data_IF_330757078321
#
_entry.id   IF_330757078321
#
_cell.length_a   1.000
_cell.length_b   1.000
_cell.length_c   1.000
_cell.angle_alpha   90.00
_cell.angle_beta   90.00
_cell.angle_gamma   90.00
#
_symmetry.space_group_name_H-M   'P 1'
#
loop_
_entity.id
_entity.type
_entity.pdbx_description
1 polymer ?
#
# COMPACT_ATOMS: atom_id res chain seq x y z
N UNK A 1 -37.44 23.21 9.29
CA UNK A 1 -36.71 22.29 9.00
C UNK A 1 -35.31 22.73 9.06
N UNK A 2 -34.69 21.70 9.55
CA UNK A 2 -34.19 21.53 10.77
C UNK A 2 -32.67 21.68 10.26
N UNK A 3 -31.52 23.18 9.60
CA UNK A 3 -30.30 23.42 9.43
C UNK A 3 -29.71 22.59 10.69
N UNK A 4 -30.50 21.92 11.81
CA UNK A 4 -29.66 21.45 13.09
C UNK A 4 -29.89 20.12 12.64
N UNK A 5 -31.00 19.12 11.98
CA UNK A 5 -30.89 17.81 11.29
C UNK A 5 -29.99 17.53 10.19
N UNK A 6 -29.53 18.66 9.70
CA UNK A 6 -28.54 18.48 8.16
C UNK A 6 -27.61 18.54 8.78
N UNK A 7 -27.30 19.40 9.76
CA UNK A 7 -25.58 19.64 10.19
C UNK A 7 -25.21 18.32 11.26
N UNK A 8 -26.27 18.18 11.73
CA UNK A 8 -25.58 16.64 12.89
C UNK A 8 -25.80 15.38 11.59
N UNK A 9 -26.48 15.33 10.51
CA UNK A 9 -26.16 14.15 9.81
C UNK A 9 -24.82 14.52 9.12
N UNK A 10 -24.29 15.51 8.15
CA UNK A 10 -23.28 15.65 8.22
C UNK A 10 -22.15 15.35 8.86
N UNK A 11 -21.90 15.70 10.64
CA UNK A 11 -21.38 15.41 11.64
C UNK A 11 -21.02 14.14 11.65
N UNK A 12 -22.45 13.40 11.33
CA UNK A 12 -22.53 11.99 11.32
C UNK A 12 -21.22 11.07 10.25
N UNK A 13 -21.94 11.76 9.15
CA UNK A 13 -21.34 11.15 7.72
C UNK A 13 -19.55 11.76 7.67
N UNK A 14 -19.21 12.57 8.51
CA UNK A 14 -17.96 12.77 8.76
C UNK A 14 -17.02 12.06 9.43
N UNK A 15 -18.23 11.72 10.71
CA UNK A 15 -16.96 10.37 11.83
C UNK A 15 -17.16 9.18 11.62
N UNK A 16 -17.99 8.53 10.35
CA UNK A 16 -18.01 7.73 9.73
C UNK A 16 -17.17 7.54 8.93
N UNK A 17 -16.94 8.69 7.88
CA UNK A 17 -15.75 8.92 7.03
C UNK A 17 -14.34 8.50 7.69
N UNK A 18 -14.37 9.26 8.84
CA UNK A 18 -13.02 9.27 9.64
C UNK A 18 -12.87 8.00 10.25
N UNK A 19 -13.51 7.53 10.70
CA UNK A 19 -13.61 5.76 11.08
C UNK A 19 -13.21 4.63 10.38
N UNK A 20 -13.59 4.76 8.83
CA UNK A 20 -13.36 3.94 7.94
C UNK A 20 -12.01 4.17 7.18
N UNK A 21 -11.58 5.27 6.98
CA UNK A 21 -10.00 5.85 6.84
C UNK A 21 -8.93 5.04 7.59
N UNK A 22 -9.75 5.33 8.98
CA UNK A 22 -8.62 4.77 10.22
C UNK A 22 -8.59 2.97 9.98
N UNK A 23 -9.88 2.51 9.98
CA UNK A 23 -9.66 1.14 9.73
C UNK A 23 -9.36 0.46 8.37
N UNK A 24 -9.14 1.59 7.08
CA UNK A 24 -8.24 1.48 6.20
C UNK A 24 -6.90 1.38 6.26
N UNK A 25 -6.31 2.50 6.85
CA UNK A 25 -4.96 2.65 8.08
C UNK A 25 -4.27 1.38 8.61
N UNK A 26 -5.55 0.74 9.11
CA UNK A 26 -4.88 -0.44 10.09
C UNK A 26 -4.92 -1.65 9.16
N UNK A 27 -5.72 -1.97 7.82
CA UNK A 27 -5.75 -2.65 7.30
C UNK A 27 -4.62 -2.68 6.45
N UNK A 28 -3.71 -1.50 5.94
CA UNK A 28 -3.06 -1.60 5.10
C UNK A 28 -1.95 -2.00 5.92
N UNK A 29 -1.83 -1.17 7.29
CA UNK A 29 -0.50 -1.53 8.31
C UNK A 29 -0.66 -3.06 8.58
N UNK A 30 -1.58 -3.78 8.38
CA UNK A 30 -1.37 -5.29 8.27
C UNK A 30 -1.12 -6.22 6.95
N UNK A 31 -1.37 -4.97 6.05
CA UNK A 31 -0.94 -5.89 4.50
C UNK A 31 0.79 -6.21 4.45
N UNK A 32 0.85 -7.27 3.91
CA UNK A 32 2.00 -7.49 3.94
C UNK A 32 2.51 -8.60 2.25
N UNK A 33 3.37 -7.99 2.11
CA UNK A 33 3.61 -8.29 0.44
C UNK A 33 5.28 -8.51 0.31
N UNK A 34 5.82 -9.78 -0.63
CA UNK A 34 6.84 -10.22 -0.56
C UNK A 34 7.26 -9.92 -2.11
N UNK A 35 8.61 -9.11 -2.21
CA UNK A 35 9.53 -8.67 -3.16
C UNK A 35 10.38 -9.35 -3.43
N UNK A 36 10.36 -9.80 -4.72
CA UNK A 36 11.78 -10.66 -5.08
C UNK A 36 12.40 -10.27 -6.20
N UNK A 37 13.41 -10.78 -6.12
CA UNK A 37 14.60 -10.53 -7.43
C UNK A 37 15.36 -11.52 -7.50
N UNK A 38 15.82 -11.94 -8.82
CA UNK A 38 16.93 -12.99 -8.84
C UNK A 38 16.48 -14.58 -8.67
N UNK A 39 15.06 -14.74 -9.60
CA UNK A 39 14.33 -15.52 -9.29
C UNK A 39 14.24 -15.97 -8.01
N UNK A 40 13.82 -15.25 -6.96
CA UNK A 40 13.76 -15.52 -6.00
C UNK A 40 14.72 -15.56 -4.28
N UNK A 41 15.91 -14.97 -5.41
CA UNK A 41 17.25 -15.36 -4.54
C UNK A 41 17.17 -13.84 -3.53
N UNK A 42 16.65 -13.03 -3.74
CA UNK A 42 16.18 -12.02 -2.62
C UNK A 42 14.91 -11.87 -2.46
N UNK A 43 14.49 -11.45 -0.93
CA UNK A 43 13.24 -11.31 -0.81
C UNK A 43 13.07 -10.18 -0.09
N UNK A 44 11.98 -9.60 0.07
CA UNK A 44 11.96 -8.07 0.85
C UNK A 44 10.40 -8.08 1.74
N UNK A 45 10.37 -9.01 2.82
CA UNK A 45 8.94 -8.25 3.34
C UNK A 45 8.68 -6.77 3.44
N UNK A 46 7.56 -6.14 3.06
CA UNK A 46 7.07 -4.97 2.95
C UNK A 46 5.53 -5.33 4.01
N UNK A 47 5.40 -4.19 4.52
CA UNK A 47 3.50 -3.83 4.73
C UNK A 47 3.07 -2.99 3.96
N UNK A 48 1.90 -2.38 4.27
CA UNK A 48 1.52 -0.98 3.32
C UNK A 48 1.95 -0.17 4.02
N UNK A 49 2.77 0.69 4.66
CA UNK A 49 3.01 1.42 4.95
C UNK A 49 4.52 1.88 4.45
N UNK A 50 5.54 0.70 3.90
CA UNK A 50 6.29 0.50 2.92
C UNK A 50 7.58 0.32 4.17
N UNK A 51 6.81 -0.74 5.38
CA UNK A 51 8.28 -0.57 6.04
C UNK A 51 8.79 -1.91 5.71
N UNK A 52 9.82 -2.27 5.53
CA UNK A 52 10.32 -3.63 5.45
C UNK A 52 11.18 -4.21 6.78
N UNK A 53 10.16 -5.20 7.06
CA UNK A 53 9.75 -6.62 8.31
C UNK A 53 10.67 -7.39 8.10
N UNK A 54 11.45 -7.97 7.12
CA UNK A 54 12.43 -8.89 6.77
C UNK A 54 12.91 -8.92 5.53
N UNK A 55 14.55 -9.15 5.29
CA UNK A 55 15.12 -9.26 3.87
C UNK A 55 15.77 -11.04 4.03
N UNK A 56 15.46 -11.81 2.97
CA UNK A 56 15.56 -12.61 3.31
C UNK A 56 17.01 -13.20 1.94
N UNK A 57 18.26 -13.04 1.82
CA UNK A 57 19.31 -13.23 0.82
C UNK A 57 19.58 -14.87 1.08
N UNK A 58 19.63 -15.29 -0.65
CA UNK A 58 20.25 -16.64 -0.63
C UNK A 58 21.76 -16.61 -0.50
N UNK A 59 22.26 -17.63 0.50
CA UNK A 59 23.34 -17.30 0.62
C UNK A 59 24.66 -17.54 0.05
N UNK A 60 23.95 -18.22 -1.25
CA UNK A 60 25.18 -18.11 -2.35
C UNK A 60 25.50 -17.02 -2.90
N UNK A 61 24.55 -15.88 -2.83
CA UNK A 61 25.00 -14.57 -3.31
C UNK A 61 26.16 -13.92 -2.29
N UNK A 62 26.44 -13.91 -1.44
CA UNK A 62 27.39 -14.19 -0.38
C UNK A 62 28.80 -13.86 -1.07
N UNK A 63 28.79 -14.92 -1.89
CA UNK A 63 30.47 -15.93 -2.23
C UNK A 63 30.27 -14.99 -4.26
N UNK A 64 29.19 -14.42 -4.48
CA UNK A 64 29.15 -13.84 -5.80
C UNK A 64 29.39 -12.42 -5.82
N UNK A 65 29.45 -11.25 -7.29
CA UNK A 65 29.96 -10.06 -6.98
C UNK A 65 28.98 -9.30 -6.00
N UNK A 66 29.55 -8.06 -5.17
CA UNK A 66 29.01 -7.72 -4.65
C UNK A 66 27.79 -6.58 -4.87
N UNK A 67 28.45 -6.10 -6.29
CA UNK A 67 27.54 -5.46 -7.14
C UNK A 67 26.23 -5.85 -7.18
N UNK A 68 26.25 -7.25 -7.98
CA UNK A 68 24.83 -8.06 -7.69
C UNK A 68 24.18 -7.85 -6.97
N UNK A 69 24.89 -8.31 -5.88
CA UNK A 69 24.07 -8.68 -4.51
C UNK A 69 22.84 -7.43 -4.25
N UNK A 70 23.95 -6.00 -4.40
CA UNK A 70 23.53 -4.58 -4.43
C UNK A 70 22.71 -4.40 -5.18
N UNK A 71 22.22 -4.34 -6.11
CA UNK A 71 21.50 -4.48 -7.59
C UNK A 71 19.81 -5.41 -7.02
N UNK A 72 20.36 -6.74 -6.83
CA UNK A 72 19.35 -7.59 -6.59
C UNK A 72 18.65 -6.53 -5.80
N UNK A 73 18.73 -6.62 -4.46
CA UNK A 73 18.62 -6.03 -3.67
C UNK A 73 17.05 -4.70 -3.54
N UNK A 74 18.29 -3.88 -4.44
CA UNK A 74 17.44 -2.78 -5.17
C UNK A 74 15.92 -3.41 -5.90
N UNK A 75 16.87 -3.93 -6.45
CA UNK A 75 15.22 -4.90 -7.66
C UNK A 75 14.38 -5.29 -6.16
N UNK A 76 14.52 -6.17 -5.46
CA UNK A 76 13.25 -6.71 -4.87
C UNK A 76 12.99 -5.75 -3.84
N UNK A 77 13.60 -4.20 -3.47
CA UNK A 77 13.16 -3.60 -2.76
C UNK A 77 11.77 -2.76 -3.77
N UNK A 78 12.11 -2.78 -4.92
CA UNK A 78 11.56 -1.74 -5.48
C UNK A 78 10.01 -2.82 -6.34
N UNK A 79 10.11 -3.97 -6.52
CA UNK A 79 9.46 -5.20 -6.49
C UNK A 79 8.40 -4.97 -5.36
N UNK A 80 8.91 -4.76 -4.21
CA UNK A 80 7.66 -4.76 -2.71
C UNK A 80 6.85 -3.53 -2.92
N UNK A 81 7.93 -2.70 -3.15
CA UNK A 81 6.85 -1.19 -3.13
C UNK A 81 6.23 -0.87 -4.38
N UNK A 82 6.46 -1.79 -5.40
CA UNK A 82 4.98 -1.84 -6.34
C UNK A 82 3.89 -2.66 -6.04
N UNK A 83 4.47 -3.52 -5.16
CA UNK A 83 3.62 -4.64 -4.91
C UNK A 83 2.14 -3.98 -4.11
N UNK A 84 3.20 -3.38 -2.80
CA UNK A 84 2.42 -2.80 -2.09
C UNK A 84 1.27 -1.26 -2.76
N UNK A 85 1.96 -0.54 -3.55
CA UNK A 85 1.23 0.52 -4.30
C UNK A 85 -0.12 -0.53 -4.63
N UNK A 86 0.01 -1.62 -5.46
CA UNK A 86 -0.84 -2.37 -6.44
C UNK A 86 -2.04 -2.58 -5.39
N UNK A 87 -1.21 -3.38 -4.23
CA UNK A 87 -2.51 -3.61 -3.15
C UNK A 87 -3.35 -3.06 -2.45
N UNK A 88 -2.15 -1.80 -1.95
CA UNK A 88 -3.08 -0.47 -1.17
C UNK A 88 -4.15 -0.11 -2.73
N UNK A 89 -3.69 0.04 -2.87
CA UNK A 89 -4.77 0.47 -4.28
C UNK A 89 -6.22 0.06 -4.65
N UNK A 90 -5.92 -1.48 -4.29
CA UNK A 90 -7.17 -2.48 -4.42
C UNK A 90 -7.62 -2.04 -3.37
N UNK A 91 -7.00 -2.24 -2.06
CA UNK A 91 -8.28 -2.12 -0.82
C UNK A 91 -8.47 -1.05 -0.77
N UNK A 92 -8.40 0.35 -0.66
CA UNK A 92 -8.81 1.31 -0.49
C UNK A 92 -9.81 1.59 -1.60
N UNK A 93 -9.83 0.84 -3.14
CA UNK A 93 -11.03 0.57 -3.75
C UNK A 93 -11.92 -0.20 -3.15
N UNK A 94 -12.04 -1.01 -2.75
CA UNK A 94 -12.67 -1.90 -2.16
C UNK A 94 -13.62 -0.96 -1.13
N UNK A 95 -12.70 -0.93 0.02
CA UNK A 95 -13.43 0.29 1.24
C UNK A 95 -14.45 0.98 0.52
N UNK A 96 -13.71 2.06 -0.46
CA UNK A 96 -14.80 3.02 -1.04
C UNK A 96 -15.77 2.71 -2.04
N UNK A 97 -15.82 1.67 -2.39
CA UNK A 97 -16.83 1.14 -3.30
C UNK A 97 -18.47 1.46 -2.84
N UNK A 98 -18.70 1.64 -1.67
CA UNK A 98 -19.75 1.59 -1.45
C UNK A 98 -19.86 3.68 -0.83
N UNK A 99 -19.40 4.23 -1.29
CA UNK A 99 -18.85 5.59 -0.97
C UNK A 99 -19.07 6.37 -2.36
N UNK A 100 -19.91 7.67 -2.31
CA UNK A 100 -19.48 8.53 -3.31
C UNK A 100 -18.69 9.45 -3.59
N UNK A 101 -17.45 9.18 -3.79
CA UNK A 101 -16.49 9.12 -4.01
C UNK A 101 -16.14 9.69 -5.53
N UNK A 102 -16.04 10.71 -6.10
CA UNK A 102 -15.31 11.46 -7.25
C UNK A 102 -14.60 10.45 -8.01
N UNK A 103 -14.68 9.66 -9.30
CA UNK A 103 -13.57 8.98 -9.92
C UNK A 103 -12.49 9.76 -10.43
N UNK A 104 -13.07 11.39 -10.85
CA UNK A 104 -12.02 12.09 -11.64
C UNK A 104 -10.90 12.46 -10.43
N UNK A 105 -11.46 12.30 -8.74
CA UNK A 105 -10.05 12.54 -8.16
C UNK A 105 -8.80 11.04 -7.55
N UNK A 106 -9.16 10.08 -8.52
CA UNK A 106 -8.43 8.74 -8.43
C UNK A 106 -7.30 9.19 -10.01
N UNK A 107 -8.31 8.95 -10.84
CA UNK A 107 -7.63 9.04 -12.54
C UNK A 107 -6.71 10.22 -12.18
N UNK A 108 -7.02 11.55 -11.81
CA UNK A 108 -5.34 12.49 -11.44
C UNK A 108 -4.36 11.84 -10.96
N UNK A 109 -4.85 10.62 -9.92
CA UNK A 109 -3.24 10.46 -9.05
C UNK A 109 -2.58 9.14 -10.36
N UNK A 110 -3.67 8.07 -11.15
CA UNK A 110 -3.12 7.40 -11.70
C UNK A 110 -2.52 8.20 -13.16
N UNK A 111 -2.91 9.26 -13.74
CA UNK A 111 -2.04 9.94 -15.32
C UNK A 111 -0.67 10.47 -14.49
N UNK A 112 -0.36 10.72 -13.53
CA UNK A 112 0.61 11.31 -13.06
C UNK A 112 1.97 10.26 -12.88
N UNK A 113 2.56 9.62 -14.13
CA UNK A 113 3.70 9.41 -14.16
C UNK A 113 4.86 9.94 -14.32
#
# INVERSE_FOLDING_TARGET
>A
MDMNQNLSNLMKEAQKMQQRMQEAQEQLSKLCVIGKAGGGMVEIEMNGRHDVSKVKINPSLIEEDIEMLEDLVAAAVNDAVQKVEKASKEKISQLTAGLNIPTDFMKDQEDKE
#
